data_IF_979529073688
#
_entry.id   IF_979529073688
#
_cell.length_a   1.000
_cell.length_b   1.000
_cell.length_c   1.000
_cell.angle_alpha   90.00
_cell.angle_beta   90.00
_cell.angle_gamma   90.00
#
_symmetry.space_group_name_H-M   'P 1'
#
loop_
_entity.id
_entity.type
_entity.pdbx_description
1 polymer ?
#
# COMPACT_ATOMS: atom_id res chain seq x y z
N UNK A 1 -11.48 -62.73 12.77
CA UNK A 1 -11.53 -61.62 13.85
C UNK A 1 -10.11 -60.83 13.93
N UNK A 2 -9.36 -61.00 14.06
CA UNK A 2 -8.14 -60.09 14.18
C UNK A 2 -7.28 -59.85 13.10
N UNK A 3 -7.95 -60.24 11.48
CA UNK A 3 -7.97 -59.92 10.37
C UNK A 3 -8.70 -58.27 9.89
N UNK A 4 -10.01 -58.44 10.56
CA UNK A 4 -11.07 -57.65 10.38
C UNK A 4 -10.67 -56.16 11.35
N UNK A 5 -9.82 -56.67 12.17
CA UNK A 5 -9.56 -55.74 13.47
C UNK A 5 -8.40 -54.48 12.75
N UNK A 6 -7.45 -55.65 12.20
CA UNK A 6 -6.50 -54.25 11.24
C UNK A 6 -7.03 -53.99 10.06
N UNK A 7 -7.93 -54.31 9.12
CA UNK A 7 -8.22 -53.42 8.16
C UNK A 7 -8.94 -52.26 8.63
N UNK A 8 -10.05 -52.26 9.70
CA UNK A 8 -10.37 -51.21 10.55
C UNK A 8 -9.03 -50.29 11.19
N UNK A 9 -8.34 -50.65 11.85
CA UNK A 9 -7.19 -49.53 12.42
C UNK A 9 -6.25 -48.67 11.06
N UNK A 10 -6.12 -49.52 9.89
CA UNK A 10 -5.45 -49.49 8.79
C UNK A 10 -6.43 -47.96 7.78
N UNK A 11 -8.11 -48.06 7.80
CA UNK A 11 -8.57 -47.13 7.18
C UNK A 11 -8.66 -45.88 8.44
N UNK A 12 -8.42 -46.32 9.98
CA UNK A 12 -9.00 -45.02 10.28
C UNK A 12 -7.53 -44.27 10.24
N UNK A 13 -6.36 -44.43 10.61
CA UNK A 13 -4.77 -44.14 10.15
C UNK A 13 -4.96 -43.07 8.82
N UNK A 14 -5.59 -43.83 7.92
CA UNK A 14 -5.70 -43.46 6.61
C UNK A 14 -6.72 -42.13 6.65
N UNK A 15 -7.83 -42.23 6.95
CA UNK A 15 -8.76 -41.12 6.93
C UNK A 15 -8.33 -39.77 7.94
N UNK A 16 -7.52 -40.73 9.33
CA UNK A 16 -6.76 -39.25 10.45
C UNK A 16 -5.49 -38.22 9.09
N UNK A 17 -5.24 -39.06 8.19
CA UNK A 17 -3.88 -38.15 7.67
C UNK A 17 -4.06 -36.99 6.34
N UNK A 18 -5.50 -37.68 6.06
CA UNK A 18 -6.19 -36.61 4.91
C UNK A 18 -6.55 -35.36 5.49
N UNK A 19 -6.95 -35.18 6.89
CA UNK A 19 -7.20 -33.79 7.25
C UNK A 19 -5.54 -32.77 7.53
N UNK A 20 -4.51 -33.29 7.67
CA UNK A 20 -2.96 -32.30 7.63
C UNK A 20 -2.46 -31.29 6.98
N UNK A 21 -3.93 -31.31 6.03
CA UNK A 21 -3.39 -30.39 4.71
C UNK A 21 -4.43 -29.20 5.14
N UNK A 22 -4.90 -28.26 6.20
CA UNK A 22 -5.57 -27.03 5.87
C UNK A 22 -4.06 -26.20 5.96
N UNK A 23 -3.95 -25.10 4.85
CA UNK A 23 -3.68 -24.36 4.62
C UNK A 23 -3.67 -23.07 5.71
N UNK A 24 -2.99 -23.25 6.58
CA UNK A 24 -3.51 -22.01 7.32
C UNK A 24 -2.48 -20.48 6.72
N UNK A 25 -3.66 -20.33 5.88
CA UNK A 25 -3.33 -19.00 5.59
C UNK A 25 -4.23 -18.05 5.78
N UNK A 26 -4.29 -17.14 6.70
CA UNK A 26 -4.85 -16.09 7.15
C UNK A 26 -4.56 -14.87 5.75
N UNK A 27 -5.18 -15.33 4.66
CA UNK A 27 -5.20 -14.50 3.52
C UNK A 27 -6.77 -14.09 3.37
N UNK A 28 -6.68 -12.68 3.56
CA UNK A 28 -7.94 -12.54 3.37
C UNK A 28 -8.21 -12.35 1.80
N UNK A 29 -9.59 -12.56 1.60
CA UNK A 29 -9.71 -12.90 0.20
C UNK A 29 -9.35 -11.55 -0.47
N UNK A 30 -8.48 -11.20 -1.59
CA UNK A 30 -8.74 -10.50 -2.54
C UNK A 30 -6.93 -9.44 -2.92
N UNK A 31 -6.00 -9.91 -1.98
CA UNK A 31 -4.59 -9.12 -2.11
C UNK A 31 -3.65 -10.35 -2.74
N UNK A 32 -3.09 -9.33 -4.16
CA UNK A 32 -2.49 -10.28 -4.22
C UNK A 32 -0.25 -9.98 -3.67
N UNK A 33 -0.55 -8.99 -2.89
CA UNK A 33 0.69 -8.55 -2.20
C UNK A 33 0.46 -8.61 -0.84
N UNK A 34 1.74 -8.67 -0.06
CA UNK A 34 1.17 -8.86 1.06
C UNK A 34 0.33 -7.66 2.14
N UNK A 35 -0.55 -8.50 2.68
CA UNK A 35 -1.71 -7.69 3.57
C UNK A 35 -0.71 -6.86 4.71
N UNK A 36 -0.83 -5.85 4.69
CA UNK A 36 -0.18 -4.68 5.82
C UNK A 36 -1.87 -4.21 6.66
N UNK A 37 -2.97 -4.59 6.43
CA UNK A 37 -3.62 -4.41 7.70
C UNK A 37 -3.42 -4.59 9.09
N UNK A 38 -3.67 -4.05 10.05
CA UNK A 38 -3.26 -3.59 11.42
C UNK A 38 -1.63 -3.22 11.24
N UNK A 39 -0.79 -2.90 10.29
CA UNK A 39 0.50 -2.06 10.78
C UNK A 39 0.36 -1.61 11.05
N UNK A 40 1.33 -0.54 12.14
CA UNK A 40 1.01 1.17 12.74
C UNK A 40 2.65 1.78 12.21
N UNK A 41 2.85 1.65 10.72
CA UNK A 41 3.30 2.17 10.40
C UNK A 41 2.40 3.24 9.29
N UNK A 42 2.64 4.58 9.11
CA UNK A 42 2.32 4.94 8.38
C UNK A 42 0.67 5.65 9.08
N UNK A 43 0.86 6.29 10.31
CA UNK A 43 -0.57 6.44 10.97
C UNK A 43 -0.57 8.05 10.68
N UNK A 44 0.51 8.43 10.49
CA UNK A 44 0.16 10.15 10.86
C UNK A 44 1.65 11.03 10.19
N UNK A 45 1.52 12.12 9.57
CA UNK A 45 2.76 12.91 9.10
C UNK A 45 2.58 14.31 9.51
N UNK A 46 3.84 14.88 9.83
CA UNK A 46 3.67 16.19 10.17
C UNK A 46 4.70 16.96 9.29
N UNK A 47 3.95 17.85 8.59
CA UNK A 47 5.16 18.01 7.39
C UNK A 47 5.22 19.78 7.33
N UNK A 48 5.78 20.14 6.47
CA UNK A 48 5.62 22.01 5.47
C UNK A 48 5.23 21.45 4.38
N UNK A 49 4.34 22.19 3.59
CA UNK A 49 3.88 21.98 2.44
C UNK A 49 4.81 23.31 1.13
N UNK A 50 4.62 22.89 0.02
CA UNK A 50 5.20 24.06 -0.43
C UNK A 50 4.81 25.38 -0.69
N UNK A 51 3.33 25.65 0.09
CA UNK A 51 2.96 27.20 0.35
C UNK A 51 3.79 27.18 2.03
N UNK A 52 4.68 26.62 2.49
CA UNK A 52 5.00 26.67 4.20
C UNK A 52 3.78 26.85 5.03
N UNK A 53 2.96 26.14 4.87
CA UNK A 53 1.87 25.67 5.93
C UNK A 53 2.34 24.36 6.33
N UNK A 54 1.86 24.19 7.93
CA UNK A 54 1.72 22.94 8.52
C UNK A 54 0.94 21.84 7.68
N UNK A 55 0.71 20.55 7.94
CA UNK A 55 -0.16 19.42 7.06
C UNK A 55 0.49 18.14 8.00
N UNK A 56 -0.68 17.62 7.89
CA UNK A 56 -0.97 16.09 8.91
C UNK A 56 -2.03 15.54 8.21
N UNK A 57 -2.14 14.18 7.68
CA UNK A 57 -3.00 13.00 7.28
C UNK A 57 -4.25 13.55 7.32
N UNK A 58 -4.49 14.19 8.80
CA UNK A 58 -5.99 14.68 9.21
C UNK A 58 -6.46 15.97 8.32
N UNK A 59 -5.84 16.61 7.65
CA UNK A 59 -6.32 17.83 6.94
C UNK A 59 -6.66 17.12 5.46
N UNK A 60 -6.41 16.02 5.09
CA UNK A 60 -6.89 14.82 4.07
C UNK A 60 -8.50 14.21 4.34
N UNK A 61 -8.84 14.50 5.18
CA UNK A 61 -10.00 13.64 5.85
C UNK A 61 -10.98 13.61 4.84
N UNK A 62 -11.70 12.41 4.51
CA UNK A 62 -12.69 12.03 3.52
C UNK A 62 -11.88 11.96 1.91
N UNK A 63 -10.94 11.74 2.18
CA UNK A 63 -10.31 11.74 0.48
C UNK A 63 -9.11 10.18 0.78
N UNK A 64 -8.65 9.74 -0.67
CA UNK A 64 -7.91 8.97 -0.91
C UNK A 64 -6.50 9.20 -0.51
N UNK A 65 -5.74 9.49 -0.12
CA UNK A 65 -4.30 10.03 -0.18
C UNK A 65 -3.13 9.07 -0.56
N UNK A 66 -2.36 9.75 -1.58
CA UNK A 66 -1.66 7.77 -1.89
C UNK A 66 -0.52 9.15 -1.87
N UNK A 67 0.72 8.80 -1.42
CA UNK A 67 1.68 8.79 -0.70
C UNK A 67 3.03 8.48 -1.92
N UNK A 68 3.92 9.44 -2.60
CA UNK A 68 5.21 9.56 -3.30
C UNK A 68 6.23 9.72 -2.55
N UNK A 69 7.36 9.08 -2.26
CA UNK A 69 8.50 9.57 -1.76
C UNK A 69 9.75 9.70 -2.87
N UNK A 70 10.18 11.09 -3.02
CA UNK A 70 10.93 11.35 -4.12
C UNK A 70 11.90 12.73 -3.96
N UNK A 71 12.46 13.16 -5.00
CA UNK A 71 13.34 14.06 -5.24
C UNK A 71 13.42 15.17 -6.03
N UNK A 72 13.29 16.41 -6.19
CA UNK A 72 13.49 17.26 -7.38
C UNK A 72 14.83 16.99 -8.03
N UNK A 73 15.87 16.49 -7.66
CA UNK A 73 17.31 16.21 -9.01
C UNK A 73 16.73 14.48 -9.37
N UNK A 74 15.91 13.91 -8.83
CA UNK A 74 15.73 12.48 -9.28
C UNK A 74 15.96 12.78 -11.12
N UNK A 75 16.73 11.60 -11.86
CA UNK A 75 16.95 12.32 -13.15
C UNK A 75 15.67 11.67 -14.10
N UNK A 76 14.93 10.57 -14.23
CA UNK A 76 14.53 9.45 -14.60
C UNK A 76 12.46 8.97 -13.88
N UNK A 77 12.90 8.52 -12.49
CA UNK A 77 11.70 7.69 -12.13
C UNK A 77 11.08 8.52 -11.22
N UNK A 78 11.44 9.77 -10.59
CA UNK A 78 10.45 10.64 -10.33
C UNK A 78 9.67 11.37 -11.27
N UNK A 79 9.97 11.96 -11.67
CA UNK A 79 9.39 12.68 -13.04
C UNK A 79 8.00 11.71 -13.89
N UNK A 80 8.80 10.25 -13.92
CA UNK A 80 7.53 9.32 -14.99
C UNK A 80 6.89 8.63 -13.87
N UNK A 81 7.07 8.73 -12.10
CA UNK A 81 6.06 8.33 -11.53
C UNK A 81 4.96 9.30 -11.14
N UNK A 82 5.24 11.05 -11.67
CA UNK A 82 4.66 11.55 -11.60
C UNK A 82 3.85 12.19 -12.60
N UNK A 83 4.09 11.61 -13.86
CA UNK A 83 3.49 12.10 -14.99
C UNK A 83 2.49 10.68 -15.24
N UNK A 84 2.29 9.61 -14.90
CA UNK A 84 1.71 8.50 -14.56
C UNK A 84 0.57 8.77 -13.43
N UNK A 85 0.78 9.18 -12.28
CA UNK A 85 0.09 9.59 -11.37
C UNK A 85 -0.99 10.90 -12.34
N UNK A 86 -0.51 11.76 -12.37
CA UNK A 86 -1.60 13.06 -14.01
C UNK A 86 -2.26 12.17 -14.56
N UNK A 87 -1.66 11.70 -15.53
CA UNK A 87 -2.42 10.77 -16.49
C UNK A 87 -3.79 10.00 -15.83
N UNK A 88 -3.50 9.42 -14.85
CA UNK A 88 -4.37 8.50 -14.19
C UNK A 88 -5.42 9.27 -13.22
N UNK A 89 -5.00 10.21 -13.38
CA UNK A 89 -6.04 11.05 -12.46
C UNK A 89 -7.24 11.43 -13.89
N UNK A 90 -6.69 12.14 -14.24
CA UNK A 90 -7.27 12.54 -15.89
C UNK A 90 -7.60 11.79 -16.31
N UNK A 91 -7.37 10.64 -16.99
CA UNK A 91 -8.32 9.11 -16.69
C UNK A 91 -9.58 8.59 -16.02
N UNK A 92 -9.25 8.90 -14.84
CA UNK A 92 -10.31 8.75 -13.41
C UNK A 92 -11.93 10.19 -13.42
N UNK A 93 -11.39 11.26 -14.10
CA UNK A 93 -11.89 12.05 -14.61
C UNK A 93 -12.64 12.96 -13.09
N UNK A 94 -13.89 12.41 -12.85
CA UNK A 94 -14.47 13.53 -11.80
C UNK A 94 -14.55 12.73 -10.58
N UNK A 95 -13.75 11.43 -10.44
CA UNK A 95 -13.34 10.59 -9.64
C UNK A 95 -11.85 11.04 -9.09
N UNK A 96 -11.66 11.68 -10.18
CA UNK A 96 -10.05 11.73 -9.40
C UNK A 96 -10.27 13.36 -8.13
N UNK A 97 -11.68 13.78 -7.94
CA UNK A 97 -11.62 14.72 -7.08
C UNK A 97 -11.27 13.95 -5.54
N UNK A 98 -11.88 12.67 -5.58
CA UNK A 98 -11.58 11.76 -4.27
C UNK A 98 -10.35 11.47 -4.19
N UNK A 99 -9.98 11.91 -4.79
CA UNK A 99 -8.27 11.02 -4.18
C UNK A 99 -7.05 12.56 -4.81
N UNK A 100 -5.91 12.38 -3.68
CA UNK A 100 -4.67 13.89 -3.29
C UNK A 100 -3.66 13.14 -3.56
N UNK A 101 -3.04 13.13 -4.40
CA UNK A 101 -1.43 13.01 -4.65
C UNK A 101 -0.35 13.35 -3.51
N UNK A 102 0.17 13.09 -3.06
CA UNK A 102 0.79 13.82 -2.03
C UNK A 102 2.49 13.57 -2.32
N UNK A 103 2.79 14.24 -2.65
CA UNK A 103 4.94 14.55 -3.04
C UNK A 103 5.52 14.67 -1.62
N UNK A 104 6.32 13.82 -1.14
CA UNK A 104 7.33 14.13 -0.11
C UNK A 104 8.47 13.85 -0.33
N UNK A 105 9.22 14.97 -0.21
CA UNK A 105 10.79 14.98 -0.21
C UNK A 105 11.55 14.22 0.32
N UNK A 106 12.26 13.48 0.05
CA UNK A 106 13.57 12.73 0.95
C UNK A 106 14.76 13.37 0.69
N UNK A 107 14.52 14.79 0.11
CA UNK A 107 15.81 15.47 0.64
C UNK A 107 15.80 17.22 0.70
N UNK A 108 14.68 17.45 1.76
CA UNK A 108 14.31 18.78 2.32
C UNK A 108 15.41 20.01 2.01
N UNK A 109 16.97 19.23 2.42
CA UNK A 109 18.01 20.36 2.21
C UNK A 109 18.17 21.06 1.01
N UNK A 110 17.67 20.26 -0.02
CA UNK A 110 18.09 20.87 -1.79
C UNK A 110 16.56 21.28 -1.93
N UNK A 111 15.25 20.66 -1.38
CA UNK A 111 13.92 20.84 -2.17
C UNK A 111 13.33 21.80 -1.48
N UNK A 112 13.64 23.01 -1.62
CA UNK A 112 12.86 24.19 -0.68
C UNK A 112 11.47 24.16 -1.31
N UNK A 113 10.36 24.80 -0.60
CA UNK A 113 9.21 25.02 -0.61
C UNK A 113 8.91 25.87 -2.13
N UNK A 114 9.62 26.39 -2.60
CA UNK A 114 9.90 27.35 -3.75
C UNK A 114 9.77 26.05 -5.23
N UNK A 115 10.97 25.44 -5.01
CA UNK A 115 11.82 24.15 -6.14
C UNK A 115 10.17 23.59 -5.98
N UNK A 116 9.80 22.94 -4.86
CA UNK A 116 8.51 21.64 -4.86
C UNK A 116 7.73 22.54 -5.54
N UNK A 117 7.43 23.57 -5.01
CA UNK A 117 5.87 24.23 -6.33
C UNK A 117 6.40 24.47 -7.63
N UNK A 118 7.33 24.65 -7.58
CA UNK A 118 7.62 24.31 -9.54
C UNK A 118 7.48 22.96 -9.83
N UNK A 119 7.95 22.15 -9.30
CA UNK A 119 8.09 20.61 -9.42
C UNK A 119 6.87 19.96 -9.49
N UNK A 120 5.91 20.41 -8.80
CA UNK A 120 4.25 19.22 -8.64
C UNK A 120 3.74 20.54 -9.38
N UNK A 121 3.74 21.21 -10.44
CA UNK A 121 2.74 22.11 -11.31
C UNK A 121 2.43 20.98 -12.78
#
# INVERSE_FOLDING_TARGET
MVSMLRCIIAVGVILGLLNACSPSGSGGEGFANTDITGAKYGQDFKLIDHHGQPRSLADYRGKVVTLFFGYTQCPDVCPTSLQRNADTLDLLGERAQAIVPVLITVDPARDTPEKLKDYVR
#
